data_IF_408471953080
#
_entry.id   IF_408471953080
#
_cell.length_a   1.000
_cell.length_b   1.000
_cell.length_c   1.000
_cell.angle_alpha   90.00
_cell.angle_beta   90.00
_cell.angle_gamma   90.00
#
_symmetry.space_group_name_H-M   'P 1'
#
loop_
_entity.id
_entity.type
_entity.pdbx_description
1 polymer ?
#
# COMPACT_ATOMS: atom_id res chain seq x y z
N UNK A 1 -24.53 -7.45 -14.17
CA UNK A 1 -23.77 -5.85 -14.22
C UNK A 1 -24.70 -5.09 -13.44
N UNK A 2 -25.78 -4.94 -12.91
CA UNK A 2 -26.53 -4.02 -11.84
C UNK A 2 -25.56 -4.46 -10.40
N UNK A 3 -26.09 -5.89 -10.05
CA UNK A 3 -25.58 -6.92 -8.62
C UNK A 3 -23.79 -6.79 -8.56
N UNK A 4 -23.16 -6.63 -9.75
CA UNK A 4 -21.30 -6.19 -9.55
C UNK A 4 -21.25 -4.92 -9.11
N UNK A 5 -21.91 -4.04 -9.71
CA UNK A 5 -22.12 -2.56 -9.40
C UNK A 5 -21.91 -2.37 -8.32
N UNK A 6 -23.32 -2.96 -7.62
CA UNK A 6 -23.62 -2.90 -5.89
C UNK A 6 -22.50 -3.77 -5.68
N UNK A 7 -22.24 -4.69 -5.32
CA UNK A 7 -21.01 -5.09 -4.95
C UNK A 7 -19.73 -4.39 -4.59
N UNK A 8 -19.30 -3.47 -5.78
CA UNK A 8 -18.27 -2.89 -5.91
C UNK A 8 -18.20 -1.39 -5.00
N UNK A 9 -19.40 -0.70 -5.23
CA UNK A 9 -19.91 0.47 -4.39
C UNK A 9 -20.06 -0.40 -2.85
N UNK A 10 -20.45 -1.46 -2.28
CA UNK A 10 -20.70 -1.97 -1.19
C UNK A 10 -18.72 -2.21 -0.36
N UNK A 11 -18.23 -2.69 -1.66
CA UNK A 11 -16.60 -3.45 -0.96
C UNK A 11 -15.81 -1.64 -0.92
N UNK A 12 -16.38 -0.86 -1.57
CA UNK A 12 -15.52 0.29 -1.60
C UNK A 12 -16.04 1.43 -0.44
N UNK A 13 -17.45 1.54 -0.15
CA UNK A 13 -17.81 1.99 1.29
C UNK A 13 -17.30 1.04 2.42
N UNK A 14 -16.98 0.38 2.38
CA UNK A 14 -16.25 -0.79 3.70
C UNK A 14 -15.11 -0.32 3.79
N UNK A 15 -14.55 -0.18 2.69
CA UNK A 15 -12.84 0.58 2.73
C UNK A 15 -13.18 1.73 3.38
N UNK A 16 -13.90 2.99 3.17
CA UNK A 16 -13.65 4.23 3.62
C UNK A 16 -14.20 4.08 4.92
N UNK A 17 -14.82 2.98 5.18
CA UNK A 17 -15.65 2.90 6.81
C UNK A 17 -14.36 2.36 7.79
N UNK A 18 -13.86 1.47 7.20
CA UNK A 18 -12.76 0.93 7.70
C UNK A 18 -11.21 1.90 8.27
N UNK A 19 -11.53 2.84 7.04
CA UNK A 19 -10.71 3.87 6.91
C UNK A 19 -10.96 4.62 8.08
N UNK A 20 -12.32 5.16 7.99
CA UNK A 20 -12.58 6.29 9.02
C UNK A 20 -12.35 5.44 10.52
N UNK A 21 -13.02 4.47 10.39
CA UNK A 21 -12.77 3.92 11.67
C UNK A 21 -11.88 3.74 12.20
N UNK A 22 -10.87 3.54 12.39
CA UNK A 22 -9.13 2.82 12.14
C UNK A 22 -8.83 4.43 12.66
N UNK A 23 -8.90 5.36 11.63
CA UNK A 23 -8.30 7.13 11.61
C UNK A 23 -8.32 7.49 13.55
N UNK A 24 -10.17 7.53 13.08
CA UNK A 24 -10.61 8.08 14.71
C UNK A 24 -10.05 7.34 15.86
N UNK A 25 -9.89 5.86 16.12
CA UNK A 25 -9.33 5.32 17.21
C UNK A 25 -8.04 5.27 17.31
N UNK A 26 -7.33 6.01 16.54
CA UNK A 26 -5.88 5.97 16.91
C UNK A 26 -5.19 7.55 16.68
N UNK A 27 -5.89 8.58 16.50
CA UNK A 27 -5.60 9.74 16.40
C UNK A 27 -5.50 10.14 17.93
N UNK A 28 -4.43 11.13 17.88
CA UNK A 28 -4.04 11.77 19.12
C UNK A 28 -4.68 12.79 19.49
N UNK A 29 -5.73 13.64 18.15
CA UNK A 29 -6.74 14.92 18.78
C UNK A 29 -6.99 14.67 17.23
N UNK A 30 -8.14 15.65 17.04
CA UNK A 30 -9.26 15.54 15.86
C UNK A 30 -8.71 16.14 14.91
N UNK A 31 -7.47 17.36 14.73
CA UNK A 31 -7.35 17.95 13.72
C UNK A 31 -5.80 17.06 12.90
N UNK A 32 -5.33 15.89 13.80
CA UNK A 32 -4.63 14.94 13.31
C UNK A 32 -5.58 14.45 12.73
N UNK A 33 -6.72 13.67 13.02
CA UNK A 33 -7.80 12.65 12.88
C UNK A 33 -8.24 13.22 11.14
N UNK A 34 -8.35 14.60 11.06
CA UNK A 34 -8.90 14.92 10.11
C UNK A 34 -7.96 14.87 9.00
N UNK A 35 -6.94 15.22 9.00
CA UNK A 35 -5.52 15.58 8.04
C UNK A 35 -5.13 14.07 7.67
N UNK A 36 -4.70 12.84 8.50
CA UNK A 36 -4.99 11.45 7.88
C UNK A 36 -5.95 11.00 7.22
N UNK A 37 -7.43 10.92 7.69
CA UNK A 37 -8.54 10.76 7.43
C UNK A 37 -8.52 11.69 5.68
N UNK A 38 -8.35 12.80 5.36
CA UNK A 38 -8.10 13.12 4.38
C UNK A 38 -7.66 13.16 2.93
N UNK A 39 -6.01 12.37 3.41
CA UNK A 39 -4.82 12.38 3.20
C UNK A 39 -5.45 10.71 2.52
N UNK A 40 -5.61 9.53 3.05
CA UNK A 40 -6.17 8.43 2.73
C UNK A 40 -7.48 8.57 1.56
N UNK A 41 -8.04 9.14 2.01
CA UNK A 41 -9.57 9.40 1.28
C UNK A 41 -9.26 9.88 -0.23
N UNK A 42 -8.07 10.67 -0.41
CA UNK A 42 -7.94 10.90 -1.36
C UNK A 42 -6.55 10.41 -1.63
N UNK A 43 -6.00 9.31 -1.37
CA UNK A 43 -4.72 8.34 -1.56
C UNK A 43 -6.04 7.37 -2.73
N UNK A 44 -7.11 7.16 -1.77
CA UNK A 44 -7.99 5.85 -2.26
C UNK A 44 -8.72 6.21 -3.84
N UNK A 45 -8.84 7.55 -3.90
CA UNK A 45 -9.88 8.35 -5.07
C UNK A 45 -8.57 7.96 -6.32
N UNK A 46 -7.57 8.15 -5.50
CA UNK A 46 -6.67 8.64 -6.73
C UNK A 46 -6.68 6.71 -7.48
N UNK A 47 -6.38 5.86 -6.41
CA UNK A 47 -6.82 3.98 -6.63
C UNK A 47 -7.63 4.05 -7.53
N UNK A 48 -8.97 4.52 -7.60
CA UNK A 48 -10.35 4.72 -7.87
C UNK A 48 -10.14 5.55 -9.38
N UNK A 49 -9.50 6.40 -9.33
CA UNK A 49 -9.24 6.79 -10.57
C UNK A 49 -8.64 6.11 -11.63
N UNK A 50 -7.58 5.51 -11.52
CA UNK A 50 -6.40 4.48 -12.27
C UNK A 50 -7.05 3.09 -12.77
N UNK A 51 -8.23 2.70 -11.82
CA UNK A 51 -9.35 1.58 -12.04
C UNK A 51 -10.40 2.34 -12.52
N UNK A 52 -10.95 3.29 -12.47
CA UNK A 52 -11.39 4.24 -13.61
C UNK A 52 -11.23 3.95 -14.99
N UNK A 53 -9.88 4.25 -14.85
CA UNK A 53 -9.73 4.20 -16.52
C UNK A 53 -9.48 3.19 -17.38
N UNK A 54 -9.15 1.70 -16.32
CA UNK A 54 -8.65 0.60 -17.02
C UNK A 54 -10.23 -0.10 -16.62
N UNK A 55 -11.20 0.07 -17.01
CA UNK A 55 -12.86 -0.18 -16.78
C UNK A 55 -12.97 -1.36 -15.78
N UNK A 56 -12.41 -1.09 -14.97
CA UNK A 56 -11.89 -2.34 -13.78
C UNK A 56 -11.92 -3.70 -13.70
N UNK A 57 -10.81 -3.56 -15.05
CA UNK A 57 -10.29 -5.10 -15.54
C UNK A 57 -9.27 -5.30 -14.28
N UNK A 58 -8.23 -4.51 -13.99
CA UNK A 58 -7.65 -4.46 -12.56
C UNK A 58 -6.29 -3.18 -13.19
N UNK A 59 -5.29 -3.22 -12.83
CA UNK A 59 -4.20 -1.98 -12.39
C UNK A 59 -2.71 -3.52 -12.90
N UNK A 60 -1.41 -2.98 -13.30
CA UNK A 60 -0.72 -3.19 -13.14
C UNK A 60 0.10 -2.75 -11.66
N UNK A 61 0.92 -3.54 -11.26
CA UNK A 61 1.29 -3.35 -9.95
C UNK A 61 2.80 -2.13 -9.98
N UNK A 62 3.36 -2.07 -11.34
CA UNK A 62 4.03 -1.15 -11.55
C UNK A 62 3.40 0.71 -11.41
N UNK A 63 2.69 0.05 -12.18
CA UNK A 63 1.66 1.33 -12.40
C UNK A 63 0.95 2.29 -10.87
N UNK A 64 0.71 0.69 -10.38
CA UNK A 64 -0.23 0.82 -8.78
C UNK A 64 0.89 1.88 -7.80
N UNK A 65 1.95 1.32 -8.19
CA UNK A 65 3.58 2.27 -7.25
C UNK A 65 3.33 3.28 -7.90
N UNK A 66 4.03 3.53 -8.87
CA UNK A 66 4.10 5.02 -9.50
C UNK A 66 2.93 6.15 -9.38
N UNK A 67 1.93 6.02 -9.18
CA UNK A 67 0.95 6.44 -9.22
C UNK A 67 0.39 6.94 -7.91
N UNK A 68 0.75 6.15 -6.87
CA UNK A 68 0.83 6.15 -5.53
C UNK A 68 2.04 6.84 -4.72
N UNK A 69 2.91 6.93 -5.37
CA UNK A 69 4.70 7.37 -4.72
C UNK A 69 4.66 8.54 -5.55
N UNK A 70 4.86 8.42 -6.48
CA UNK A 70 5.25 10.25 -7.79
C UNK A 70 4.30 10.97 -7.97
N UNK A 71 2.53 10.32 -8.20
CA UNK A 71 1.32 11.06 -8.76
C UNK A 71 0.99 11.73 -7.53
N UNK A 72 1.13 10.50 -6.62
CA UNK A 72 0.11 10.58 -5.23
C UNK A 72 0.76 11.51 -4.02
N UNK A 73 2.16 10.85 -3.91
CA UNK A 73 2.56 11.57 -2.73
C UNK A 73 3.78 13.02 -3.12
N UNK A 74 4.44 12.94 -4.72
CA UNK A 74 4.96 14.06 -5.29
C UNK A 74 6.45 13.64 -5.18
N UNK A 75 6.61 12.05 -4.47
CA UNK A 75 7.87 11.48 -4.72
C UNK A 75 8.67 11.53 -5.67
N UNK A 76 10.27 12.02 -6.21
CA UNK A 76 10.95 12.45 -6.91
C UNK A 76 11.24 11.31 -7.59
N UNK A 77 10.84 10.39 -8.63
CA UNK A 77 10.81 9.38 -9.52
C UNK A 77 12.86 8.84 -9.02
N UNK A 78 13.96 10.05 -8.96
CA UNK A 78 15.21 9.31 -9.03
C UNK A 78 15.12 8.96 -7.22
N UNK A 79 14.26 8.86 -6.10
CA UNK A 79 14.28 7.92 -5.28
C UNK A 79 13.53 7.14 -5.35
N UNK A 80 12.40 6.54 -6.29
CA UNK A 80 11.45 5.70 -6.27
C UNK A 80 12.39 4.39 -7.45
N UNK A 81 13.03 2.90 -6.60
CA UNK A 81 13.17 1.70 -7.68
C UNK A 81 12.04 1.62 -7.82
N UNK A 82 11.47 0.33 -9.15
CA UNK A 82 10.31 -0.35 -9.16
C UNK A 82 11.08 -1.72 -9.98
N UNK A 83 11.07 -2.87 -9.48
CA UNK A 83 11.49 -3.33 -9.85
C UNK A 83 10.68 -4.79 -9.58
N UNK A 84 10.43 -5.62 -10.98
CA UNK A 84 9.77 -7.09 -11.22
C UNK A 84 8.75 -6.87 -12.09
N UNK A 85 7.99 -8.93 -12.71
CA UNK A 85 7.53 -8.73 -13.64
C UNK A 85 6.20 -8.20 -13.41
N UNK A 86 5.64 -8.24 -14.93
CA UNK A 86 4.21 -7.50 -15.20
C UNK A 86 3.46 -8.28 -14.44
N UNK A 87 2.48 -7.91 -13.59
CA UNK A 87 1.46 -8.21 -12.53
C UNK A 87 0.58 -7.33 -12.40
N UNK A 88 -0.78 -7.86 -13.21
CA UNK A 88 -2.17 -7.34 -13.11
C UNK A 88 -2.70 -7.73 -12.38
N UNK A 89 -3.11 -6.67 -11.24
CA UNK A 89 -3.76 -7.17 -10.26
C UNK A 89 -5.28 -6.88 -10.15
N UNK A 90 -6.00 -7.71 -9.44
CA UNK A 90 -7.36 -7.79 -9.47
C UNK A 90 -8.10 -6.16 -8.51
N UNK A 91 -8.92 -5.60 -8.88
CA UNK A 91 -9.35 -4.17 -8.52
C UNK A 91 -8.84 -4.38 -6.77
N UNK A 92 -9.63 -5.03 -6.34
CA UNK A 92 -9.71 -4.93 -4.75
C UNK A 92 -8.24 -5.22 -4.17
N UNK A 93 -7.18 -6.34 -4.91
CA UNK A 93 -5.76 -6.15 -4.53
C UNK A 93 -4.84 -4.82 -5.11
N UNK A 94 -5.47 -4.14 -6.16
CA UNK A 94 -5.07 -2.71 -6.44
C UNK A 94 -5.21 -1.74 -5.25
N UNK A 95 -6.53 -1.42 -4.65
CA UNK A 95 -6.87 -0.55 -3.77
C UNK A 95 -6.45 -0.77 -2.33
N UNK A 96 -6.04 -1.91 -2.12
CA UNK A 96 -5.45 -2.40 -1.07
C UNK A 96 -3.92 -2.11 -0.74
N UNK A 97 -3.26 -2.53 -1.81
CA UNK A 97 -1.87 -2.14 -1.89
C UNK A 97 -1.93 -0.17 -2.66
N UNK A 98 -2.67 0.09 -3.12
CA UNK A 98 -2.43 1.88 -2.45
C UNK A 98 -2.36 2.23 -1.65
N UNK A 99 -3.27 1.59 -1.15
CA UNK A 99 -3.41 2.06 0.20
C UNK A 99 -2.12 1.82 1.35
N UNK A 100 -1.84 0.49 1.32
CA UNK A 100 -0.52 -0.01 2.01
C UNK A 100 0.76 1.10 1.47
N UNK A 101 0.52 1.08 0.16
CA UNK A 101 1.64 1.92 -0.23
C UNK A 101 1.77 3.27 0.03
N UNK A 102 0.59 4.01 0.17
CA UNK A 102 0.53 5.29 0.77
C UNK A 102 1.12 5.71 1.89
N UNK A 103 0.68 4.81 2.42
CA UNK A 103 1.08 4.38 4.14
C UNK A 103 2.41 4.28 4.56
N UNK A 104 3.17 3.31 4.07
CA UNK A 104 4.50 3.40 3.75
C UNK A 104 4.99 4.47 3.29
N UNK A 105 4.80 5.33 2.34
CA UNK A 105 5.29 6.45 1.41
C UNK A 105 5.14 7.77 2.24
N UNK A 106 4.14 7.76 2.84
CA UNK A 106 3.98 8.69 4.35
C UNK A 106 4.75 8.57 5.34
N UNK A 107 4.87 7.18 5.94
CA UNK A 107 6.63 7.50 6.60
C UNK A 107 7.73 7.85 6.21
N UNK A 108 7.42 7.12 5.18
CA UNK A 108 8.61 7.78 4.62
C UNK A 108 9.14 8.64 4.47
N UNK A 109 8.59 9.96 3.87
CA UNK A 109 8.67 10.89 3.65
C UNK A 109 8.60 11.63 5.33
N UNK A 110 8.04 11.27 6.03
CA UNK A 110 8.18 12.17 7.80
C UNK A 110 9.49 11.95 8.33
N UNK A 111 9.35 10.23 8.15
CA UNK A 111 10.74 10.01 9.35
C UNK A 111 11.77 8.62 8.64
N UNK A 112 11.87 8.88 7.33
CA UNK A 112 12.35 7.15 6.84
C UNK A 112 13.35 8.15 5.85
N UNK A 113 13.52 7.38 5.03
CA UNK A 113 14.62 7.10 3.14
C UNK A 113 14.18 8.58 2.73
N UNK A 114 12.76 8.61 2.76
CA UNK A 114 11.94 9.93 1.45
C UNK A 114 12.06 11.22 2.36
N UNK A 115 12.82 11.18 3.63
CA UNK A 115 12.91 12.85 4.40
C UNK A 115 14.07 13.35 3.90
N UNK A 116 15.01 12.76 2.87
CA UNK A 116 16.00 13.36 3.04
C UNK A 116 16.39 13.25 1.57
N UNK A 117 17.40 13.74 0.70
CA UNK A 117 17.52 14.06 -0.80
C UNK A 117 18.29 13.05 -0.87
N UNK A 118 19.15 11.80 -0.55
CA UNK A 118 19.86 11.00 -0.62
C UNK A 118 19.46 9.31 -0.51
N UNK A 119 17.79 9.82 0.22
CA UNK A 119 17.40 8.44 0.35
C UNK A 119 16.63 7.92 -0.75
N UNK A 120 16.67 6.63 -0.82
CA UNK A 120 16.07 6.03 -1.57
C UNK A 120 14.84 5.02 -1.24
N UNK A 121 13.63 4.18 -1.83
CA UNK A 121 12.92 2.94 -1.67
C UNK A 121 12.87 2.70 -2.68
N UNK A 122 13.30 1.15 -2.79
CA UNK A 122 12.55 0.33 -3.69
C UNK A 122 11.67 -0.67 -3.23
N UNK A 123 10.89 -1.01 -3.92
CA UNK A 123 9.71 -1.75 -3.99
C UNK A 123 10.01 -2.65 -5.27
N UNK A 124 9.62 -3.92 -4.65
CA UNK A 124 10.05 -5.15 -5.60
C UNK A 124 9.41 -6.24 -5.43
N UNK A 125 9.28 -7.21 -6.46
CA UNK A 125 8.42 -8.42 -6.07
C UNK A 125 8.76 -9.56 -7.00
N UNK A 126 8.34 -10.20 -6.69
CA UNK A 126 8.37 -11.91 -7.24
C UNK A 126 6.69 -12.43 -7.40
N UNK A 127 7.19 -13.83 -8.35
CA UNK A 127 5.51 -13.94 -8.40
C UNK A 127 6.14 -15.81 -8.48
N UNK A 128 5.67 -16.37 -6.99
CA UNK A 128 5.98 -18.03 -7.46
C UNK A 128 4.31 -18.84 -7.83
N UNK A 129 4.46 -20.21 -8.28
CA UNK A 129 3.39 -20.97 -8.29
C UNK A 129 2.76 -21.19 -7.05
N UNK A 130 1.86 -21.21 -6.54
CA UNK A 130 1.16 -21.43 -5.26
C UNK A 130 0.11 -22.87 -5.66
N UNK A 131 0.63 -23.90 -5.23
CA UNK A 131 0.11 -24.89 -5.04
C UNK A 131 0.43 -26.34 -5.83
N UNK A 132 -0.32 -27.59 -5.71
CA UNK A 132 0.08 -28.48 -7.19
C UNK A 132 0.04 -28.05 -8.43
N UNK A 133 0.66 -29.05 -9.34
CA UNK A 133 0.54 -29.00 -10.54
C UNK A 133 -0.63 -28.02 -11.64
N UNK A 134 -1.72 -28.08 -10.83
CA UNK A 134 -3.44 -28.14 -11.72
C UNK A 134 -3.49 -26.73 -10.74
N UNK A 135 -3.09 -26.14 -10.00
CA UNK A 135 -3.36 -24.82 -9.53
C UNK A 135 -2.84 -23.88 -10.71
N UNK A 136 -4.14 -22.49 -10.49
CA UNK A 136 -3.78 -21.12 -11.40
C UNK A 136 -3.23 -19.98 -10.30
N UNK A 137 -3.65 -20.54 -9.13
CA UNK A 137 -2.93 -19.80 -8.43
C UNK A 137 -1.38 -19.05 -8.15
N UNK A 138 -1.47 -18.08 -7.86
CA UNK A 138 0.00 -17.47 -7.49
C UNK A 138 0.41 -17.04 -6.02
N UNK A 139 1.76 -17.02 -6.08
CA UNK A 139 2.15 -16.04 -5.16
C UNK A 139 2.43 -14.91 -5.34
N UNK A 140 2.24 -13.96 -4.38
CA UNK A 140 3.11 -12.45 -4.56
C UNK A 140 3.67 -12.76 -3.58
N UNK A 141 5.44 -12.28 -3.80
CA UNK A 141 6.26 -11.76 -2.58
C UNK A 141 6.40 -10.22 -3.04
N UNK A 142 6.00 -8.93 -2.21
CA UNK A 142 6.30 -7.99 -2.21
C UNK A 142 7.22 -7.24 -1.49
N UNK A 143 8.63 -6.87 -1.68
CA UNK A 143 9.53 -6.20 -0.61
C UNK A 143 9.27 -4.54 -1.06
N UNK A 144 9.38 -3.68 -0.11
CA UNK A 144 9.66 -2.51 0.28
C UNK A 144 10.56 -2.48 0.99
N UNK A 145 11.55 -1.68 0.66
CA UNK A 145 13.11 -1.55 1.09
C UNK A 145 13.37 0.12 1.20
N UNK A 146 13.72 0.50 2.06
CA UNK A 146 14.53 2.18 2.44
C UNK A 146 16.11 2.08 2.75
N UNK A 147 16.10 2.84 2.06
CA UNK A 147 17.97 3.28 2.22
C UNK A 147 18.73 4.57 2.14
N UNK A 148 19.58 4.96 2.46
CA UNK A 148 20.15 6.14 2.72
C UNK A 148 19.43 7.31 3.44
N UNK A 149 18.19 6.94 4.40
CA UNK A 149 17.85 7.69 5.32
C UNK A 149 18.31 7.70 6.58
N UNK A 150 17.72 8.49 7.28
CA UNK A 150 18.42 8.96 8.38
C UNK A 150 17.65 7.29 9.69
N UNK A 151 19.26 7.32 10.39
CA UNK A 151 18.89 5.95 11.88
C UNK A 151 17.28 5.80 11.88
N UNK A 152 16.87 4.54 11.66
CA UNK A 152 15.46 4.11 12.20
C UNK A 152 15.15 3.68 13.69
N UNK A 153 14.70 4.38 14.28
CA UNK A 153 14.91 3.97 15.54
C UNK A 153 12.78 3.02 15.59
N UNK A 154 13.11 1.69 16.04
CA UNK A 154 11.59 1.19 15.91
C UNK A 154 10.60 1.74 16.97
N UNK A 155 9.57 1.89 16.20
CA UNK A 155 7.98 2.99 17.07
C UNK A 155 7.79 2.50 18.38
N UNK A 156 7.99 3.00 19.62
CA UNK A 156 7.28 2.66 20.74
C UNK A 156 5.70 1.85 20.74
N UNK A 157 4.91 2.26 19.29
CA UNK A 157 3.71 2.69 19.41
C UNK A 157 4.05 1.85 17.77
N UNK A 158 3.40 0.86 17.89
CA UNK A 158 2.14 0.73 16.34
C UNK A 158 0.87 1.80 16.05
N UNK A 159 1.35 2.56 14.88
CA UNK A 159 0.54 3.67 14.61
C UNK A 159 -0.65 2.91 13.66
N UNK A 160 -1.27 3.70 13.13
CA UNK A 160 -2.70 3.63 12.26
C UNK A 160 -1.68 2.71 10.71
N UNK A 161 -0.92 3.17 10.06
CA UNK A 161 -0.18 2.75 9.58
C UNK A 161 0.09 1.09 9.40
N UNK A 162 0.94 0.70 10.06
CA UNK A 162 1.29 -0.47 11.12
C UNK A 162 -0.02 -1.53 10.73
N UNK A 163 -0.71 -1.04 11.52
CA UNK A 163 -2.26 -1.82 11.79
C UNK A 163 -2.70 -2.09 10.57
N UNK A 164 -2.85 -1.12 9.95
CA UNK A 164 -3.89 -1.24 8.49
C UNK A 164 -2.98 -2.03 7.44
N UNK A 165 -1.90 -1.86 7.36
CA UNK A 165 -0.63 -2.75 7.04
C UNK A 165 -0.98 -4.36 7.61
N UNK A 166 -0.66 -4.77 8.70
CA UNK A 166 -0.65 -5.81 9.29
C UNK A 166 -2.38 -6.49 9.20
N UNK A 167 -3.49 -5.80 9.51
CA UNK A 167 -4.86 -6.69 9.54
C UNK A 167 -5.44 -6.48 8.25
N UNK A 168 -5.77 -5.17 7.76
CA UNK A 168 -6.62 -4.82 6.99
C UNK A 168 -5.59 -5.22 5.46
N UNK A 169 -4.77 -5.33 4.87
CA UNK A 169 -4.00 -5.81 3.80
C UNK A 169 -4.32 -7.45 3.85
N UNK A 170 -3.71 -7.85 5.04
CA UNK A 170 -3.57 -9.04 4.98
C UNK A 170 -4.65 -9.94 4.90
N UNK A 171 -6.16 -9.59 5.57
CA UNK A 171 -7.25 -9.71 5.24
C UNK A 171 -7.80 -9.68 3.93
N UNK A 172 -7.45 -8.87 3.14
CA UNK A 172 -8.14 -8.53 1.71
C UNK A 172 -6.86 -9.38 0.75
N UNK A 173 -6.06 -9.27 0.87
CA UNK A 173 -4.92 -10.06 0.34
C UNK A 173 -5.09 -11.88 0.69
N UNK A 174 -5.58 -12.25 1.64
CA UNK A 174 -5.48 -13.46 2.13
C UNK A 174 -4.64 -13.76 2.51
N UNK A 175 -3.52 -12.87 3.18
CA UNK A 175 -2.05 -12.98 2.72
C UNK A 175 -1.58 -12.56 4.28
N UNK A 176 -0.20 -12.46 4.23
CA UNK A 176 0.73 -12.14 5.19
C UNK A 176 1.66 -10.79 4.98
N UNK A 177 1.73 -9.93 6.32
CA UNK A 177 2.31 -8.81 5.94
C UNK A 177 3.51 -8.67 6.89
N UNK A 178 5.13 -8.64 6.94
CA UNK A 178 5.82 -8.15 7.94
C UNK A 178 6.28 -7.27 7.89
N UNK A 179 6.71 -6.27 8.64
CA UNK A 179 7.29 -4.61 9.14
C UNK A 179 8.13 -4.96 10.25
N UNK A 180 9.26 -4.43 9.12
CA UNK A 180 10.90 -4.51 10.28
C UNK A 180 11.50 -3.46 10.25
N UNK A 181 12.28 -2.63 11.37
CA UNK A 181 12.79 -1.60 11.38
C UNK A 181 14.01 -1.32 11.64
N UNK A 182 15.31 -1.89 10.86
CA UNK A 182 16.72 -1.47 11.10
C UNK A 182 17.19 -0.25 11.19
N UNK A 183 18.52 -0.35 11.66
CA UNK A 183 18.95 1.17 11.74
C UNK A 183 19.45 1.75 9.93
N UNK A 184 19.73 0.88 9.33
CA UNK A 184 20.01 1.22 8.04
C UNK A 184 18.11 1.71 6.95
N UNK A 185 17.30 1.79 7.57
CA UNK A 185 15.68 1.47 7.50
C UNK A 185 14.88 0.74 7.45
N UNK A 186 13.39 1.03 7.13
CA UNK A 186 12.27 -0.08 7.44
C UNK A 186 12.27 -0.46 6.00
N UNK A 187 11.92 -2.07 6.36
CA UNK A 187 11.85 -2.70 5.63
C UNK A 187 10.52 -3.52 5.42
N UNK A 188 9.23 -3.54 4.66
CA UNK A 188 8.13 -4.26 4.54
C UNK A 188 8.24 -5.60 3.57
N UNK A 189 7.66 -6.96 3.70
CA UNK A 189 7.51 -7.94 2.79
C UNK A 189 5.84 -8.27 2.94
N UNK A 190 5.34 -7.96 2.05
CA UNK A 190 4.02 -7.90 1.78
C UNK A 190 3.39 -9.67 1.17
N UNK A 191 3.37 -10.73 1.54
CA UNK A 191 2.71 -12.53 0.97
C UNK A 191 1.03 -12.21 0.34
N UNK A 192 0.98 -12.37 -0.61
CA UNK A 192 -0.67 -12.80 -1.09
C UNK A 192 -0.59 -13.88 -2.46
N UNK A 193 -2.16 -14.25 -2.31
CA UNK A 193 -2.28 -15.23 -3.94
C UNK A 193 -2.94 -14.06 -4.67
N UNK A 194 -2.39 -14.49 -5.90
CA UNK A 194 -2.74 -13.56 -7.05
C UNK A 194 -3.05 -14.22 -8.30
#
# INVERSE_FOLDING_TARGET
MVNELNHRVKNSLAVVQGIASQTLRTARDLDQARGDLTARLVALARAHDLLTSESWEGADLSEVVHATLEGGLGVPGRQVEVVGPALRLTPNAALSLALALHELGTNAIKYGALSVEQGCVTVSWTIEPAGGAASADRRLDLSWTERGGPPVTAPTRRGFGSRLLERGLAAELHGRVDLSFGADGVACRIEALV
#
